data_IF_395400958319
#
_entry.id   IF_395400958319
#
_cell.length_a   1.000
_cell.length_b   1.000
_cell.length_c   1.000
_cell.angle_alpha   90.00
_cell.angle_beta   90.00
_cell.angle_gamma   90.00
#
_symmetry.space_group_name_H-M   'P 1'
#
loop_
_entity.id
_entity.type
_entity.pdbx_description
1 polymer ?
#
# COMPACT_ATOMS: atom_id res chain seq x y z
N UNK A 1 -48.88 -58.42 -41.35
CA UNK A 1 -48.96 -58.69 -39.82
C UNK A 1 -48.08 -56.59 -40.30
N UNK A 2 -49.11 -56.07 -39.71
CA UNK A 2 -48.97 -54.70 -39.78
C UNK A 2 -49.57 -53.83 -38.80
N UNK A 3 -48.80 -52.94 -38.36
CA UNK A 3 -49.11 -52.20 -37.41
C UNK A 3 -48.03 -50.30 -37.26
N UNK A 4 -48.94 -49.57 -37.80
CA UNK A 4 -49.15 -48.40 -37.65
C UNK A 4 -47.84 -47.58 -36.88
N UNK A 5 -48.42 -46.25 -37.44
CA UNK A 5 -46.98 -45.22 -37.88
C UNK A 5 -47.73 -43.88 -36.45
N UNK A 6 -46.61 -43.05 -36.42
CA UNK A 6 -46.81 -41.78 -35.47
C UNK A 6 -45.64 -40.79 -36.45
N UNK A 7 -46.50 -39.59 -36.76
CA UNK A 7 -45.87 -38.40 -37.12
C UNK A 7 -45.44 -37.53 -35.87
N UNK A 8 -43.86 -37.36 -35.99
CA UNK A 8 -43.87 -36.05 -34.97
C UNK A 8 -42.95 -34.57 -35.93
N UNK A 9 -43.58 -33.56 -36.27
CA UNK A 9 -44.11 -32.29 -36.10
C UNK A 9 -42.17 -31.69 -36.56
N UNK A 10 -42.35 -31.31 -37.98
CA UNK A 10 -41.64 -30.55 -38.43
C UNK A 10 -41.72 -28.98 -37.48
N UNK A 11 -40.73 -28.94 -36.74
CA UNK A 11 -40.99 -27.22 -36.09
C UNK A 11 -40.07 -26.45 -37.19
N UNK A 12 -40.37 -25.71 -37.71
CA UNK A 12 -39.57 -24.95 -38.59
C UNK A 12 -38.94 -23.56 -37.36
N UNK A 13 -37.71 -23.47 -37.82
CA UNK A 13 -36.70 -21.75 -37.20
C UNK A 13 -35.60 -21.87 -37.71
N UNK A 14 -34.28 -21.69 -37.91
CA UNK A 14 -34.47 -20.59 -39.01
C UNK A 14 -33.05 -20.66 -39.72
N UNK A 15 -32.75 -20.66 -41.42
CA UNK A 15 -31.78 -20.46 -42.14
C UNK A 15 -31.09 -19.04 -41.72
N UNK A 16 -30.17 -18.84 -40.70
CA UNK A 16 -29.61 -17.58 -40.73
C UNK A 16 -28.49 -18.22 -39.38
N UNK A 17 -27.04 -17.93 -40.01
CA UNK A 17 -25.79 -17.26 -39.34
C UNK A 17 -25.35 -18.49 -38.19
N UNK A 18 -25.25 -19.68 -38.58
CA UNK A 18 -23.56 -20.10 -38.24
C UNK A 18 -22.78 -20.09 -38.93
N UNK A 19 -21.79 -18.47 -38.11
CA UNK A 19 -20.53 -19.10 -39.22
C UNK A 19 -19.80 -20.09 -38.90
N UNK A 20 -18.70 -20.84 -40.01
CA UNK A 20 -18.31 -22.16 -39.32
C UNK A 20 -16.90 -21.38 -38.42
N UNK A 21 -17.36 -21.67 -37.11
CA UNK A 21 -16.40 -21.01 -35.76
C UNK A 21 -14.87 -22.44 -35.80
N UNK A 22 -14.00 -21.66 -37.13
CA UNK A 22 -12.57 -22.09 -36.86
C UNK A 22 -12.48 -22.36 -35.28
N UNK A 23 -13.39 -22.80 -34.29
CA UNK A 23 -13.17 -23.17 -33.05
C UNK A 23 -11.60 -24.66 -32.99
N UNK A 24 -10.70 -24.37 -33.59
CA UNK A 24 -9.41 -25.03 -33.03
C UNK A 24 -9.85 -25.23 -31.27
N UNK A 25 -10.16 -26.02 -30.61
CA UNK A 25 -9.97 -26.04 -29.50
C UNK A 25 -8.78 -25.52 -28.91
N UNK A 26 -8.71 -24.65 -27.96
CA UNK A 26 -7.15 -24.27 -27.18
C UNK A 26 -6.67 -25.77 -26.67
N UNK A 27 -6.04 -25.99 -27.19
CA UNK A 27 -5.52 -27.29 -26.53
C UNK A 27 -4.14 -27.11 -25.33
N UNK A 28 -4.15 -28.10 -24.00
CA UNK A 28 -3.77 -28.17 -23.48
C UNK A 28 -3.41 -29.43 -22.74
N UNK A 29 -2.05 -29.52 -22.26
CA UNK A 29 -1.63 -31.22 -21.61
C UNK A 29 -1.76 -31.32 -19.99
N UNK A 30 -3.09 -32.51 -19.76
CA UNK A 30 -3.01 -32.71 -18.85
C UNK A 30 -1.60 -32.88 -17.78
N UNK A 31 -1.75 -32.08 -16.33
CA UNK A 31 -1.13 -32.42 -15.93
C UNK A 31 -0.78 -33.66 -15.06
N UNK A 32 -1.27 -34.59 -15.20
CA UNK A 32 -1.43 -35.83 -14.60
C UNK A 32 -0.90 -36.96 -15.70
N UNK A 33 -1.14 -36.50 -16.90
CA UNK A 33 -0.86 -37.87 -17.98
C UNK A 33 -0.38 -37.16 -18.65
N UNK A 34 0.02 -36.19 -19.14
CA UNK A 34 0.95 -35.43 -20.05
C UNK A 34 -0.33 -35.39 -21.71
N UNK A 35 -1.17 -36.08 -21.51
CA UNK A 35 -2.34 -36.32 -22.87
C UNK A 35 -2.46 -34.50 -23.11
N UNK A 36 -2.82 -34.55 -24.27
CA UNK A 36 -3.31 -33.40 -25.11
C UNK A 36 -4.82 -33.11 -24.80
N UNK A 37 -5.42 -32.58 -24.25
CA UNK A 37 -7.25 -31.95 -24.00
C UNK A 37 -7.36 -30.66 -23.87
N UNK A 38 -8.69 -30.49 -24.49
CA UNK A 38 -9.50 -29.43 -24.39
C UNK A 38 -9.20 -28.65 -22.91
N UNK A 39 -9.17 -27.10 -23.20
CA UNK A 39 -9.46 -26.47 -21.92
C UNK A 39 -10.13 -26.30 -21.45
N UNK A 40 -11.21 -26.74 -22.17
CA UNK A 40 -12.79 -26.48 -21.54
C UNK A 40 -13.29 -28.42 -20.99
N UNK A 41 -12.38 -29.20 -20.91
CA UNK A 41 -13.03 -30.29 -20.14
C UNK A 41 -12.38 -30.50 -19.06
N UNK A 42 -13.63 -30.50 -18.65
CA UNK A 42 -13.94 -31.11 -16.72
C UNK A 42 -13.32 -32.35 -16.17
N UNK A 43 -12.82 -33.42 -17.34
CA UNK A 43 -12.40 -34.61 -17.09
C UNK A 43 -11.39 -34.96 -18.10
N UNK A 44 -10.30 -35.30 -17.73
CA UNK A 44 -9.02 -36.23 -18.60
C UNK A 44 -10.00 -37.59 -18.81
N UNK A 45 -10.36 -37.85 -20.29
CA UNK A 45 -10.70 -39.15 -20.31
C UNK A 45 -9.45 -39.93 -20.40
N UNK A 46 -8.78 -39.88 -20.54
CA UNK A 46 -7.23 -40.73 -20.65
C UNK A 46 -6.75 -41.34 -19.29
N UNK A 47 -7.03 -40.62 -18.21
CA UNK A 47 -6.33 -40.58 -16.65
C UNK A 47 -7.60 -40.59 -15.56
N UNK A 48 -8.65 -40.17 -15.95
CA UNK A 48 -10.08 -39.60 -14.95
C UNK A 48 -9.46 -38.80 -14.29
N UNK A 49 -8.33 -37.76 -14.29
CA UNK A 49 -8.29 -36.43 -13.51
C UNK A 49 -9.06 -35.53 -13.56
N UNK A 50 -9.58 -35.06 -12.45
CA UNK A 50 -10.94 -33.94 -12.75
C UNK A 50 -9.71 -32.50 -12.77
N UNK A 51 -10.41 -31.59 -13.81
CA UNK A 51 -9.55 -30.43 -14.20
C UNK A 51 -10.57 -29.27 -13.47
N UNK A 52 -9.53 -28.70 -12.89
CA UNK A 52 -10.61 -27.35 -12.34
C UNK A 52 -10.45 -26.38 -13.47
N UNK A 53 -11.72 -25.55 -14.02
CA UNK A 53 -11.25 -24.21 -14.72
C UNK A 53 -10.50 -23.02 -13.55
N UNK A 54 -9.57 -23.11 -14.08
CA UNK A 54 -8.79 -22.13 -13.43
C UNK A 54 -9.61 -20.97 -13.45
N UNK A 55 -9.99 -20.11 -12.42
CA UNK A 55 -10.76 -18.97 -11.96
C UNK A 55 -9.64 -17.85 -13.02
N UNK A 56 -10.04 -16.91 -13.62
CA UNK A 56 -9.08 -15.66 -13.96
C UNK A 56 -8.44 -14.91 -13.29
N UNK A 57 -7.33 -15.58 -12.97
CA UNK A 57 -6.36 -14.77 -12.70
C UNK A 57 -6.23 -13.10 -12.94
N UNK A 58 -6.54 -12.78 -12.10
CA UNK A 58 -6.82 -10.84 -12.70
C UNK A 58 -5.58 -10.44 -12.80
N UNK A 59 -5.88 -9.79 -14.30
CA UNK A 59 -4.12 -9.12 -14.39
C UNK A 59 -3.59 -8.36 -13.73
N UNK A 60 -2.15 -7.99 -13.53
CA UNK A 60 -1.63 -6.89 -12.61
C UNK A 60 -1.91 -5.85 -12.87
N UNK A 61 -2.27 -5.44 -14.62
CA UNK A 61 -3.38 -4.34 -15.24
C UNK A 61 -4.59 -4.19 -15.15
N UNK A 62 -5.47 -4.92 -14.58
CA UNK A 62 -6.50 -4.64 -14.40
C UNK A 62 -6.88 -3.61 -13.41
N UNK A 63 -7.60 -2.46 -14.37
CA UNK A 63 -8.54 -1.50 -13.16
C UNK A 63 -9.46 -1.94 -12.36
N UNK A 64 -9.92 -1.47 -11.36
CA UNK A 64 -11.00 -2.10 -9.97
C UNK A 64 -12.01 -1.73 -10.59
N UNK A 65 -12.82 -2.89 -11.17
CA UNK A 65 -14.51 -2.79 -11.04
C UNK A 65 -15.17 -2.11 -9.95
N UNK A 66 -15.62 -1.03 -9.68
CA UNK A 66 -16.17 -0.89 -8.65
C UNK A 66 -17.52 -1.76 -8.53
N UNK A 67 -17.98 -2.74 -7.57
CA UNK A 67 -19.00 -3.43 -7.05
C UNK A 67 -19.22 -2.39 -6.16
N UNK A 68 -20.45 -2.07 -5.98
CA UNK A 68 -21.65 -1.67 -4.87
C UNK A 68 -21.03 -1.68 -3.71
N UNK A 69 -20.70 -1.19 -2.47
CA UNK A 69 -20.32 -1.52 -1.22
C UNK A 69 -21.63 -1.74 -0.64
N UNK A 70 -21.41 -3.10 0.23
CA UNK A 70 -22.47 -3.17 1.32
C UNK A 70 -22.38 -2.06 2.08
N UNK A 71 -23.26 -2.31 3.01
CA UNK A 71 -23.47 -1.36 4.39
C UNK A 71 -22.58 -1.92 5.38
N UNK A 72 -21.03 -1.26 4.77
CA UNK A 72 -19.84 -0.62 6.00
C UNK A 72 -20.02 0.25 6.94
N UNK A 73 -19.89 -0.46 8.29
CA UNK A 73 -20.23 0.12 9.60
C UNK A 73 -18.95 0.73 9.20
N UNK A 74 -19.07 2.66 9.44
CA UNK A 74 -17.95 3.04 9.89
C UNK A 74 -17.00 3.11 10.38
N UNK A 75 -15.86 1.66 10.00
CA UNK A 75 -14.64 2.13 10.31
C UNK A 75 -14.21 3.47 10.13
N UNK A 76 -13.96 4.85 11.12
CA UNK A 76 -13.29 5.53 10.84
C UNK A 76 -11.64 5.53 9.71
N UNK A 77 -11.90 5.52 8.64
CA UNK A 77 -10.80 5.44 8.15
C UNK A 77 -10.15 6.44 8.09
N UNK A 78 -9.04 6.33 9.04
CA UNK A 78 -8.00 7.50 9.44
C UNK A 78 -7.21 7.71 7.78
N UNK A 79 -7.85 8.76 6.92
CA UNK A 79 -7.57 8.79 5.81
C UNK A 79 -5.26 8.87 5.81
N UNK A 80 -5.33 7.74 5.16
CA UNK A 80 -3.35 7.43 5.71
C UNK A 80 -3.03 8.51 4.35
N UNK A 81 -2.30 8.90 4.94
CA UNK A 81 -1.35 9.77 3.99
C UNK A 81 -0.49 8.88 3.39
N UNK A 82 -0.38 8.68 1.89
CA UNK A 82 0.13 7.77 0.95
C UNK A 82 1.54 7.26 1.39
N UNK A 83 1.80 7.55 2.82
CA UNK A 83 3.09 6.88 3.08
C UNK A 83 2.60 6.12 4.20
N UNK A 84 1.60 6.18 4.96
CA UNK A 84 0.78 4.85 5.74
C UNK A 84 1.30 5.71 6.90
N UNK A 85 1.52 7.09 7.12
CA UNK A 85 2.01 7.63 8.13
C UNK A 85 3.47 7.95 8.67
N UNK A 86 4.39 7.04 8.07
CA UNK A 86 5.87 6.78 8.69
C UNK A 86 6.22 8.68 7.88
N UNK A 87 6.22 9.44 6.88
CA UNK A 87 6.43 10.93 6.97
C UNK A 87 5.69 11.61 6.80
N UNK A 88 5.25 12.60 8.17
CA UNK A 88 4.25 13.73 8.23
C UNK A 88 4.15 14.99 7.77
N UNK A 89 3.96 15.12 6.25
CA UNK A 89 4.22 16.12 5.42
C UNK A 89 2.94 16.80 6.00
N UNK A 90 1.84 16.68 6.27
CA UNK A 90 0.50 16.98 6.74
C UNK A 90 1.08 18.38 8.05
N UNK A 91 2.24 18.06 8.48
CA UNK A 91 3.06 18.45 10.20
C UNK A 91 4.53 19.09 9.34
N UNK A 92 4.64 19.60 8.70
CA UNK A 92 5.84 21.06 8.67
C UNK A 92 6.78 20.86 10.01
N UNK A 93 5.95 21.32 10.75
CA UNK A 93 6.65 21.09 11.79
C UNK A 93 7.38 20.75 12.69
N UNK A 94 7.01 19.05 12.55
CA UNK A 94 7.42 18.12 12.97
C UNK A 94 8.79 17.49 12.56
N UNK A 95 8.85 17.67 10.93
CA UNK A 95 9.49 17.32 9.85
C UNK A 95 10.50 18.42 10.14
N UNK A 96 10.30 19.38 10.18
CA UNK A 96 11.66 20.34 10.39
C UNK A 96 12.03 19.95 11.50
N UNK A 97 11.85 19.93 12.62
CA UNK A 97 12.05 19.49 14.19
C UNK A 97 12.82 18.16 14.25
N UNK A 98 12.39 16.83 13.17
CA UNK A 98 12.98 16.04 12.94
C UNK A 98 14.77 16.64 12.05
N UNK A 99 15.06 16.96 11.27
CA UNK A 99 15.84 17.54 10.34
C UNK A 99 17.23 18.21 11.30
N UNK A 100 16.23 19.23 11.98
CA UNK A 100 17.33 20.31 12.34
C UNK A 100 17.67 19.69 14.09
N UNK A 101 17.00 18.62 14.31
CA UNK A 101 17.63 18.20 15.63
C UNK A 101 18.39 17.30 15.18
N UNK A 102 18.70 16.56 14.13
CA UNK A 102 19.96 15.48 13.64
C UNK A 102 21.09 16.66 13.20
N UNK A 103 20.68 17.72 12.57
CA UNK A 103 21.91 18.55 12.18
C UNK A 103 22.29 19.63 13.08
N UNK A 104 21.69 19.91 14.34
CA UNK A 104 22.20 20.16 15.85
C UNK A 104 23.38 19.37 16.21
N UNK A 105 23.38 18.16 15.57
CA UNK A 105 24.97 17.28 16.19
C UNK A 105 26.13 18.29 16.11
N UNK A 106 26.11 19.27 14.56
CA UNK A 106 27.09 19.95 14.31
C UNK A 106 27.81 21.19 14.90
N UNK A 107 29.29 21.32 15.11
CA UNK A 107 29.99 21.80 15.77
C UNK A 107 29.74 23.29 15.36
N UNK A 108 29.56 24.66 16.47
CA UNK A 108 29.43 25.72 16.57
C UNK A 108 28.35 26.28 16.11
N UNK A 109 27.36 25.41 15.39
CA UNK A 109 25.93 25.87 14.72
C UNK A 109 25.01 25.11 15.66
N UNK A 110 25.12 24.28 16.34
CA UNK A 110 24.41 23.56 16.89
C UNK A 110 23.57 23.89 18.17
N UNK A 111 23.93 24.79 18.70
CA UNK A 111 23.22 25.65 19.51
C UNK A 111 21.99 26.19 19.00
N UNK A 112 22.35 27.16 18.06
CA UNK A 112 20.87 28.00 18.02
C UNK A 112 19.92 26.75 17.25
N UNK A 113 20.72 25.69 16.66
CA UNK A 113 19.67 25.03 15.78
C UNK A 113 19.17 23.59 16.50
N UNK A 114 19.48 23.44 17.82
CA UNK A 114 19.15 22.43 19.02
C UNK A 114 17.48 23.14 19.37
N UNK A 115 18.07 24.50 19.89
CA UNK A 115 16.96 25.18 20.25
C UNK A 115 15.69 25.38 19.29
N UNK A 116 16.25 25.47 18.53
CA UNK A 116 14.88 25.73 17.29
C UNK A 116 13.87 24.24 16.67
N UNK A 117 14.85 23.49 16.76
CA UNK A 117 14.46 21.85 17.06
C UNK A 117 13.62 21.42 18.23
N UNK A 118 13.61 21.91 19.47
CA UNK A 118 13.60 21.54 20.44
C UNK A 118 11.81 22.05 20.39
N UNK A 119 11.50 23.73 19.91
CA UNK A 119 10.58 24.55 20.01
C UNK A 119 9.64 23.58 18.67
N UNK A 120 10.23 23.00 17.63
CA UNK A 120 9.61 23.25 16.80
C UNK A 120 8.77 21.52 16.67
N UNK A 121 9.68 20.79 17.68
CA UNK A 121 9.22 19.56 17.74
C UNK A 121 8.09 19.42 18.90
N UNK A 122 8.04 20.42 19.88
CA UNK A 122 6.92 20.53 20.91
C UNK A 122 5.12 21.20 19.66
N UNK A 123 6.06 22.60 18.88
CA UNK A 123 4.93 22.69 18.12
C UNK A 123 4.51 21.86 16.99
N UNK A 124 5.28 20.74 16.58
CA UNK A 124 4.86 19.63 16.11
C UNK A 124 3.82 18.97 16.60
N UNK A 125 4.09 18.58 18.29
CA UNK A 125 3.55 17.45 18.72
C UNK A 125 1.37 18.41 19.36
N UNK A 126 2.11 19.55 19.59
CA UNK A 126 1.02 20.24 19.68
C UNK A 126 -0.13 20.66 18.41
N UNK A 127 0.73 20.74 16.95
CA UNK A 127 -0.28 20.33 16.05
C UNK A 127 -1.33 19.14 15.92
N UNK A 128 -0.77 17.66 16.27
CA UNK A 128 -1.33 16.35 16.03
C UNK A 128 -2.18 16.28 17.56
N UNK A 129 -2.14 17.21 18.25
CA UNK A 129 -2.90 17.28 19.48
C UNK A 129 -4.04 17.88 18.74
N UNK A 130 -3.98 19.02 18.50
CA UNK A 130 -5.36 19.89 17.68
C UNK A 130 -5.99 19.02 16.64
N UNK A 131 -5.28 17.88 15.82
CA UNK A 131 -5.69 17.41 14.48
C UNK A 131 -5.36 16.12 14.38
N UNK A 132 -5.78 15.30 15.09
CA UNK A 132 -5.09 13.58 15.46
C UNK A 132 -4.95 13.37 13.99
N UNK A 133 -5.73 13.38 13.01
CA UNK A 133 -5.16 13.09 11.55
C UNK A 133 -3.92 13.63 10.88
N UNK A 134 -3.23 14.59 11.08
CA UNK A 134 -1.91 14.79 11.50
C UNK A 134 -1.47 13.80 11.57
N UNK A 135 0.14 13.52 11.21
CA UNK A 135 0.67 12.01 11.65
C UNK A 135 2.33 13.14 11.83
N UNK A 136 3.25 12.37 13.00
CA UNK A 136 4.60 12.71 13.01
C UNK A 136 5.16 12.90 14.44
N UNK A 137 4.56 11.91 15.09
CA UNK A 137 5.02 11.86 17.18
C UNK A 137 6.53 11.47 16.90
N UNK A 138 6.65 10.48 16.22
CA UNK A 138 8.33 10.49 16.17
C UNK A 138 9.21 11.17 16.10
N UNK A 139 8.47 11.80 14.77
CA UNK A 139 9.36 12.82 14.00
C UNK A 139 9.77 14.07 15.00
N UNK A 140 8.36 14.11 15.92
CA UNK A 140 8.58 15.68 17.01
C UNK A 140 9.20 15.19 17.47
N UNK A 141 8.86 13.59 18.25
CA UNK A 141 9.77 13.25 19.41
C UNK A 141 11.68 13.11 19.37
N UNK A 142 12.21 12.97 18.24
CA UNK A 142 13.54 12.86 17.84
C UNK A 142 13.68 14.41 17.75
N UNK A 143 13.32 15.13 17.11
CA UNK A 143 13.73 16.65 16.95
C UNK A 143 14.02 17.42 18.51
N UNK A 144 12.92 17.25 19.55
CA UNK A 144 12.56 16.62 20.81
C UNK A 144 14.14 16.49 21.62
N UNK A 145 14.47 15.48 21.65
CA UNK A 145 15.05 14.57 22.20
C UNK A 145 16.30 14.83 21.29
N UNK A 146 16.88 14.91 20.20
CA UNK A 146 18.13 15.20 19.60
C UNK A 146 18.55 16.62 19.86
N UNK A 147 17.21 17.48 19.77
CA UNK A 147 17.55 19.42 19.94
C UNK A 147 17.85 19.13 21.32
N UNK A 148 17.07 18.79 22.30
CA UNK A 148 17.30 19.50 23.86
C UNK A 148 18.47 18.57 24.52
N UNK A 149 19.42 17.61 23.92
CA UNK A 149 20.53 17.08 24.56
C UNK A 149 21.55 18.02 23.72
N UNK A 150 21.70 18.09 21.87
CA UNK A 150 23.01 18.82 21.75
C UNK A 150 22.84 20.22 22.03
N UNK A 151 21.55 21.44 22.62
CA UNK A 151 21.64 22.43 23.23
C UNK A 151 22.35 22.26 24.47
N UNK A 152 22.14 21.42 25.33
CA UNK A 152 23.04 21.01 26.58
C UNK A 152 24.21 21.23 26.30
N UNK A 153 25.06 20.10 25.22
CA UNK A 153 26.11 20.07 25.19
C UNK A 153 26.56 20.80 24.66
N UNK A 154 26.24 21.54 23.81
CA UNK A 154 27.07 23.11 23.16
C UNK A 154 26.89 24.73 24.00
N UNK A 155 26.14 23.99 24.65
CA UNK A 155 25.64 25.43 25.91
C UNK A 155 26.83 25.20 26.84
N UNK A 156 26.83 23.97 27.20
CA UNK A 156 28.06 23.83 28.11
C UNK A 156 29.03 23.89 27.91
N UNK A 157 29.66 23.32 26.79
CA UNK A 157 30.87 24.12 25.61
C UNK A 157 31.11 25.29 25.63
N UNK A 158 30.34 26.16 25.26
CA UNK A 158 30.35 27.68 25.28
C UNK A 158 30.20 28.24 26.82
N UNK A 159 29.82 27.64 27.47
CA UNK A 159 29.98 28.07 28.92
C UNK A 159 31.35 28.29 29.14
N UNK A 160 32.09 26.66 29.35
CA UNK A 160 33.39 26.22 29.17
C UNK A 160 34.53 27.32 28.48
N UNK A 161 34.33 27.07 27.25
CA UNK A 161 34.79 28.16 26.58
C UNK A 161 34.94 29.98 27.31
N UNK A 162 33.63 30.29 27.36
CA UNK A 162 33.96 31.79 28.00
C UNK A 162 34.58 31.60 29.31
N UNK A 163 34.26 30.63 30.13
CA UNK A 163 34.64 30.72 31.67
C UNK A 163 36.42 30.82 31.52
N UNK A 164 36.78 29.77 30.62
CA UNK A 164 38.61 29.59 29.99
C UNK A 164 38.95 31.30 29.78
N UNK A 165 37.96 31.81 28.63
CA UNK A 165 38.64 32.89 28.01
C UNK A 165 38.72 34.25 29.57
N UNK A 166 37.85 34.06 30.07
CA UNK A 166 37.68 34.94 31.01
C UNK A 166 38.36 34.94 32.35
N UNK A 167 38.80 33.33 33.04
CA UNK A 167 40.25 32.97 34.14
C UNK A 167 41.68 32.73 33.33
N UNK A 168 41.39 32.84 31.85
CA UNK A 168 42.80 33.19 31.58
C UNK A 168 43.42 34.45 31.51
N UNK A 169 42.46 35.34 31.61
CA UNK A 169 43.67 37.05 31.47
C UNK A 169 43.48 37.69 33.34
#
# INVERSE_FOLDING_TARGET
MTISGVRRRFIATDPLSTPLRNTIPNMSQCPSCNQEIATDASACPACGATLQPSSPQPSPYASPTMTPPAPVYATEVSEGDGTGGVIPYKNPKALIAYYLGILSGLPLIGFPIGIAAFVLGIQGLQARKRNPVIKGSVHAGIGIGCGAIFTILWGLVIVLIVFALLAGK
#
